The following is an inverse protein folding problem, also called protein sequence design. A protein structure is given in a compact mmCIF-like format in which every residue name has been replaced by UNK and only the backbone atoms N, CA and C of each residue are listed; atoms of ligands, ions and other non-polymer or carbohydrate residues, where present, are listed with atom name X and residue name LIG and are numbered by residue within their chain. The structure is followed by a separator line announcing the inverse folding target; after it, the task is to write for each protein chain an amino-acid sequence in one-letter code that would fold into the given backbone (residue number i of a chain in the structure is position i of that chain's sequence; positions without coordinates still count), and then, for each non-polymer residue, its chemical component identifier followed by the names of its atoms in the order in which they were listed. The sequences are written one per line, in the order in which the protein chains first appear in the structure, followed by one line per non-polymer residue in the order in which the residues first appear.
data_IF_867764282738
#
_entry.id   IF_867764282738
#
_cell.length_a   1.000
_cell.length_b   1.000
_cell.length_c   1.000
_cell.angle_alpha   90.00
_cell.angle_beta   90.00
_cell.angle_gamma   90.00
#
_symmetry.space_group_name_H-M   'P 1'
#
loop_
_entity.id
_entity.type
_entity.pdbx_description
1 polymer ?
#
# COMPACT_ATOMS: atom_id res chain seq x y z
N UNK A 1 24.51 30.46 1.70
CA UNK A 1 23.61 31.33 2.52
C UNK A 1 23.00 30.38 3.78
N UNK A 2 23.74 30.90 5.09
CA UNK A 2 23.39 30.17 6.26
C UNK A 2 21.42 30.57 6.47
N UNK A 3 20.99 29.57 6.65
CA UNK A 3 19.47 29.26 6.27
C UNK A 3 19.15 30.39 8.05
N UNK A 4 18.50 31.11 7.93
CA UNK A 4 18.10 31.41 9.09
C UNK A 4 17.05 31.17 9.91
N UNK A 5 17.17 29.68 9.42
CA UNK A 5 16.50 29.06 10.46
C UNK A 5 16.81 28.21 11.95
N UNK A 6 15.59 27.96 13.04
CA UNK A 6 16.18 27.71 14.22
C UNK A 6 16.30 26.12 14.43
N UNK A 7 16.19 25.43 13.50
CA UNK A 7 16.07 23.77 13.73
C UNK A 7 17.17 23.59 12.68
N UNK A 8 17.34 22.21 13.47
CA UNK A 8 18.64 21.30 13.01
C UNK A 8 18.10 20.69 11.62
N UNK A 9 19.01 20.71 10.30
CA UNK A 9 19.25 19.61 9.28
C UNK A 9 20.35 18.43 8.95
N UNK A 10 20.30 17.61 8.51
CA UNK A 10 21.09 16.70 8.24
C UNK A 10 22.60 17.45 7.94
N UNK A 11 21.96 18.67 6.86
CA UNK A 11 23.50 18.96 6.58
C UNK A 11 24.01 20.17 7.43
N UNK A 12 23.56 20.79 8.31
CA UNK A 12 23.60 21.39 9.64
C UNK A 12 25.60 20.70 10.04
N UNK A 13 25.16 19.42 10.17
CA UNK A 13 26.05 18.49 11.08
C UNK A 13 27.30 18.11 9.99
N UNK A 14 26.83 18.23 8.79
CA UNK A 14 28.59 18.35 7.72
C UNK A 14 28.54 19.49 7.98
N UNK A 15 28.40 20.72 8.37
CA UNK A 15 29.72 21.85 8.21
C UNK A 15 30.15 22.34 10.15
N UNK A 16 28.91 21.71 10.86
CA UNK A 16 29.01 22.22 12.33
C UNK A 16 29.26 20.70 13.36
N UNK A 17 30.21 20.02 13.37
CA UNK A 17 30.40 18.90 14.05
C UNK A 17 29.85 19.06 15.85
N UNK A 18 29.55 19.90 15.96
CA UNK A 18 28.95 19.80 17.71
C UNK A 18 27.55 19.48 17.73
N UNK A 19 26.88 19.45 16.30
CA UNK A 19 25.55 19.28 15.85
C UNK A 19 25.66 17.65 16.35
N UNK A 20 26.39 16.99 16.23
CA UNK A 20 26.42 15.27 16.09
C UNK A 20 26.20 15.17 17.57
N UNK A 21 26.51 15.42 18.92
CA UNK A 21 26.44 14.91 19.71
C UNK A 21 24.63 15.31 20.71
N UNK A 22 23.70 16.49 19.75
CA UNK A 22 22.63 16.72 19.84
C UNK A 22 21.74 15.30 18.99
N UNK A 23 21.98 15.04 18.01
CA UNK A 23 22.12 13.91 16.65
C UNK A 23 22.03 12.57 17.40
N UNK A 24 23.06 12.00 17.81
CA UNK A 24 23.68 11.47 18.89
C UNK A 24 22.51 10.91 20.06
N UNK A 25 22.23 12.21 20.45
CA UNK A 25 21.26 11.96 21.94
C UNK A 25 19.94 11.55 21.35
N UNK A 26 19.70 12.12 20.24
CA UNK A 26 18.12 11.93 19.43
C UNK A 26 18.18 11.00 19.01
N UNK A 27 19.04 9.89 18.54
CA UNK A 27 19.19 8.34 17.91
C UNK A 27 19.06 7.78 19.12
N UNK A 28 19.92 8.19 20.28
CA UNK A 28 19.11 7.25 21.34
C UNK A 28 18.00 7.69 21.84
N UNK A 29 17.35 8.38 21.79
CA UNK A 29 16.26 8.66 22.66
C UNK A 29 15.03 8.11 21.79
N UNK A 30 14.83 8.03 20.76
CA UNK A 30 14.40 7.42 19.50
C UNK A 30 14.44 5.58 19.77
N UNK A 31 15.80 5.26 20.05
CA UNK A 31 16.03 3.87 20.25
C UNK A 31 15.94 3.05 21.54
N UNK A 32 15.65 4.23 22.48
CA UNK A 32 15.35 4.05 23.96
C UNK A 32 13.63 3.71 24.38
N UNK A 33 12.62 4.53 23.14
CA UNK A 33 11.50 4.82 23.35
C UNK A 33 11.07 6.04 24.09
N UNK A 34 11.84 7.15 24.24
CA UNK A 34 11.72 8.22 25.55
C UNK A 34 11.79 9.31 24.33
N UNK A 35 12.24 9.38 23.03
CA UNK A 35 11.56 10.47 21.77
C UNK A 35 10.28 11.16 21.87
N UNK A 36 9.60 12.14 21.73
CA UNK A 36 8.44 12.63 20.86
C UNK A 36 8.29 13.55 20.06
N UNK A 37 7.11 13.23 19.21
CA UNK A 37 7.34 14.06 18.13
C UNK A 37 6.72 15.21 18.60
N UNK A 38 7.75 16.82 18.11
CA UNK A 38 6.75 18.13 18.36
C UNK A 38 6.61 18.68 17.42
N UNK A 39 6.73 19.72 17.38
CA UNK A 39 6.35 20.95 16.11
C UNK A 39 7.08 21.96 16.41
N UNK A 40 8.13 22.66 15.26
CA UNK A 40 9.24 23.22 15.58
C UNK A 40 8.70 24.59 15.66
N UNK A 41 9.33 25.73 16.47
CA UNK A 41 8.57 26.96 16.74
C UNK A 41 9.01 27.62 15.21
N UNK A 42 7.50 27.87 14.68
CA UNK A 42 7.20 28.79 13.71
C UNK A 42 7.44 29.97 13.63
N UNK A 43 7.77 31.07 13.15
CA UNK A 43 7.43 32.55 13.41
C UNK A 43 6.16 32.86 12.92
N UNK A 44 5.61 33.55 13.09
CA UNK A 44 4.04 33.76 12.48
C UNK A 44 4.10 34.08 11.23
N UNK A 45 3.15 32.91 10.46
CA UNK A 45 3.28 33.28 8.94
C UNK A 45 3.65 32.35 8.16
N UNK A 46 4.96 31.51 9.24
CA UNK A 46 5.51 29.81 8.66
C UNK A 46 4.83 28.55 9.08
N UNK A 47 4.87 28.05 7.97
CA UNK A 47 4.61 26.42 8.22
C UNK A 47 5.95 26.08 9.67
N UNK A 48 5.13 25.17 10.55
CA UNK A 48 5.98 24.34 11.61
C UNK A 48 6.28 23.07 11.04
N UNK A 49 6.81 22.35 11.29
CA UNK A 49 7.61 20.84 11.07
C UNK A 49 7.81 19.67 12.19
N UNK A 50 7.60 18.88 11.58
CA UNK A 50 7.98 17.76 12.87
C UNK A 50 9.11 17.69 13.02
N UNK A 51 9.11 17.50 14.34
CA UNK A 51 11.01 17.37 14.93
C UNK A 51 11.28 17.03 16.39
N UNK A 52 12.17 16.61 16.90
CA UNK A 52 12.33 16.27 18.16
C UNK A 52 13.17 17.72 18.65
N UNK A 53 12.69 17.19 20.21
CA UNK A 53 13.39 18.26 21.16
C UNK A 53 14.68 17.40 21.81
N UNK A 54 15.45 17.97 21.66
CA UNK A 54 16.88 17.71 22.67
C UNK A 54 17.47 18.31 23.40
N UNK A 55 17.44 18.73 24.55
CA UNK A 55 18.30 19.95 25.41
C UNK A 55 18.05 21.35 24.73
N UNK A 56 16.46 21.36 24.33
CA UNK A 56 16.17 22.88 23.39
C UNK A 56 16.59 23.02 22.14
N UNK A 57 16.86 22.15 21.54
CA UNK A 57 17.73 21.94 20.04
C UNK A 57 16.33 21.59 18.76
N UNK A 58 16.06 21.58 18.05
CA UNK A 58 14.94 21.47 17.00
C UNK A 58 15.59 20.77 16.56
N UNK A 59 15.45 19.48 16.14
CA UNK A 59 15.86 18.36 15.05
C UNK A 59 14.97 17.96 14.26
N UNK A 60 15.10 17.95 13.24
CA UNK A 60 13.95 18.04 12.43
C UNK A 60 13.50 16.78 11.77
N UNK A 61 12.62 15.63 12.04
CA UNK A 61 12.34 14.05 11.80
C UNK A 61 13.48 13.66 10.59
N UNK A 62 12.73 14.58 9.42
CA UNK A 62 13.70 13.60 8.41
C UNK A 62 14.96 13.76 8.81
N UNK A 63 15.89 14.62 9.92
CA UNK A 63 17.58 15.12 10.06
C UNK A 63 17.90 13.44 10.97
N UNK A 64 17.09 13.24 11.62
CA UNK A 64 17.58 12.34 12.53
C UNK A 64 17.81 10.62 11.67
N UNK A 65 16.83 10.67 10.75
CA UNK A 65 16.79 9.26 9.53
C UNK A 65 18.02 9.71 8.50
N UNK A 66 17.88 10.60 8.29
CA UNK A 66 19.05 11.04 6.99
C UNK A 66 20.40 10.74 7.90
N UNK A 67 20.47 11.19 8.63
CA UNK A 67 22.22 11.23 10.36
C UNK A 67 22.50 9.61 10.25
N UNK A 68 21.24 8.86 11.07
CA UNK A 68 21.45 7.67 10.86
C UNK A 68 21.67 6.69 10.00
N UNK A 69 21.14 6.76 9.12
CA UNK A 69 21.28 6.26 7.59
C UNK A 69 23.18 6.62 7.38
N UNK A 70 23.49 7.95 7.22
CA UNK A 70 24.56 8.34 7.20
C UNK A 70 25.58 7.80 8.08
N UNK A 71 25.60 7.75 9.01
CA UNK A 71 26.69 7.40 10.22
C UNK A 71 26.83 5.67 9.92
N UNK A 72 25.89 5.22 9.86
CA UNK A 72 25.89 3.86 9.67
C UNK A 72 26.76 3.46 7.90
N UNK A 73 26.66 4.20 7.57
CA UNK A 73 27.11 4.11 6.14
C UNK A 73 29.04 4.38 6.36
N UNK A 74 28.92 5.35 7.50
CA UNK A 74 30.72 5.61 7.61
C UNK A 74 31.35 4.49 8.42
N UNK A 75 30.51 3.88 9.01
CA UNK A 75 31.13 3.15 10.29
C UNK A 75 30.67 1.18 9.87
N UNK A 76 30.41 1.14 8.69
CA UNK A 76 29.78 -0.05 8.08
C UNK A 76 28.52 -0.34 8.13
N UNK A 77 27.95 -0.31 6.82
CA UNK A 77 26.54 -0.73 7.05
C UNK A 77 25.65 -1.71 7.15
N UNK A 78 24.93 -2.00 8.08
CA UNK A 78 24.35 -2.89 8.28
C UNK A 78 22.74 -2.97 8.13
N UNK A 79 21.95 -3.97 6.93
CA UNK A 79 20.73 -3.28 6.89
C UNK A 79 19.98 -3.75 7.86
N UNK A 80 20.19 -4.80 9.05
CA UNK A 80 19.07 -4.94 10.06
C UNK A 80 18.89 -3.52 11.06
N UNK A 81 19.95 -3.08 11.26
CA UNK A 81 19.99 -2.18 11.93
C UNK A 81 19.59 -0.78 11.59
N UNK A 82 19.72 -0.18 10.04
CA UNK A 82 18.69 0.57 9.12
C UNK A 82 17.61 0.57 9.30
N UNK A 83 17.02 -1.25 8.95
CA UNK A 83 15.67 -1.14 9.15
C UNK A 83 14.77 -1.28 10.00
N UNK A 84 15.52 -2.02 11.65
CA UNK A 84 15.39 -1.54 12.80
C UNK A 84 14.60 -0.23 13.22
N UNK A 85 15.45 0.80 12.79
CA UNK A 85 15.43 1.90 13.16
C UNK A 85 14.59 2.59 12.11
N UNK A 86 14.91 2.58 10.98
CA UNK A 86 13.19 2.80 10.00
C UNK A 86 12.19 2.90 10.78
N UNK A 87 11.68 1.08 10.80
CA UNK A 87 10.74 0.84 12.01
C UNK A 87 9.86 1.78 12.68
N UNK A 88 11.36 1.87 13.78
CA UNK A 88 11.07 2.81 15.12
C UNK A 88 10.30 4.21 14.56
N UNK A 89 11.24 4.59 13.44
CA UNK A 89 10.97 6.21 12.95
C UNK A 89 9.56 6.19 12.47
N UNK A 90 9.43 5.51 11.74
CA UNK A 90 7.92 5.31 10.94
C UNK A 90 6.52 4.83 12.20
N UNK A 91 7.06 4.10 12.97
CA UNK A 91 5.85 3.72 13.89
C UNK A 91 5.92 5.14 15.18
N UNK A 92 6.71 6.00 15.03
CA UNK A 92 6.39 7.13 15.93
C UNK A 92 6.15 8.27 14.90
N UNK A 93 6.55 8.52 13.99
CA UNK A 93 6.20 9.32 13.16
C UNK A 93 5.74 9.63 12.11
N UNK A 94 5.20 8.29 11.49
CA UNK A 94 3.80 8.16 10.78
C UNK A 94 4.73 7.87 9.11
N UNK A 95 4.49 6.92 8.17
CA UNK A 95 5.32 6.37 7.12
C UNK A 95 5.33 7.92 6.51
N UNK A 96 4.55 8.50 5.80
CA UNK A 96 4.24 10.02 5.04
C UNK A 96 4.90 10.94 5.31
N UNK A 97 5.62 11.69 4.21
CA UNK A 97 6.38 12.67 4.29
C UNK A 97 8.07 12.87 4.78
N UNK A 98 8.04 12.84 6.24
CA UNK A 98 9.34 12.50 6.91
C UNK A 98 10.29 11.05 6.04
N UNK A 99 9.25 9.62 6.73
CA UNK A 99 10.62 8.92 6.41
C UNK A 99 10.58 8.36 4.88
N UNK A 100 9.30 8.53 4.44
CA UNK A 100 9.15 7.82 3.33
C UNK A 100 10.28 8.82 2.10
N UNK A 101 9.71 10.19 2.26
CA UNK A 101 11.09 11.28 1.91
C UNK A 101 12.78 10.86 1.85
N UNK A 102 12.75 10.95 2.87
CA UNK A 102 14.27 10.10 3.09
C UNK A 102 14.95 8.93 2.78
N UNK A 103 13.70 7.97 2.79
CA UNK A 103 13.88 6.69 2.00
C UNK A 103 14.07 6.77 0.56
N UNK A 104 12.96 7.08 0.19
CA UNK A 104 13.25 7.77 -1.28
C UNK A 104 14.54 8.46 -1.51
N UNK A 105 14.99 9.64 -0.87
CA UNK A 105 16.25 9.95 -1.45
C UNK A 105 17.28 9.02 -1.03
N UNK A 106 17.36 8.43 -0.12
CA UNK A 106 18.68 7.20 0.04
C UNK A 106 18.45 6.23 -1.17
N UNK A 107 17.62 6.28 -1.32
CA UNK A 107 17.57 4.71 -2.41
C UNK A 107 18.35 5.75 -4.44
N UNK A 108 17.53 7.18 -4.54
CA UNK A 108 18.16 7.70 -5.54
C UNK A 108 19.47 8.13 -5.26
N UNK A 109 20.00 8.37 -4.34
CA UNK A 109 21.49 8.66 -4.24
C UNK A 109 22.40 7.67 -4.18
N UNK A 110 22.01 6.51 -3.40
CA UNK A 110 22.98 5.39 -3.41
C UNK A 110 22.97 4.68 -4.29
N UNK A 111 21.78 3.86 -4.83
CA UNK A 111 21.65 3.36 -5.89
C UNK A 111 21.37 3.75 -7.27
N UNK A 112 20.21 4.09 -7.47
CA UNK A 112 19.56 5.01 -8.76
C UNK A 112 20.53 5.78 -9.49
N UNK A 113 21.07 7.01 -8.73
CA UNK A 113 21.74 8.05 -9.56
C UNK A 113 23.59 7.49 -9.35
N UNK A 114 23.53 6.85 -8.77
CA UNK A 114 25.04 6.04 -8.52
C UNK A 114 25.30 5.17 -9.91
N UNK A 115 24.15 3.87 -9.76
CA UNK A 115 24.47 3.31 -11.18
C UNK A 115 23.70 3.26 -12.36
N UNK A 116 22.67 4.01 -12.74
CA UNK A 116 21.64 4.06 -13.72
C UNK A 116 21.77 5.38 -13.95
N UNK A 117 21.25 5.57 -15.29
CA UNK A 117 21.29 6.51 -15.78
C UNK A 117 19.33 6.27 -16.57
N UNK A 118 18.76 7.54 -16.94
CA UNK A 118 17.67 7.73 -17.27
C UNK A 118 17.67 7.75 -19.30
N UNK A 119 17.52 6.78 -19.73
CA UNK A 119 17.57 6.84 -20.85
C UNK A 119 16.02 6.82 -21.79
N UNK A 120 15.15 7.41 -20.67
CA UNK A 120 13.58 8.01 -21.08
C UNK A 120 13.15 8.96 -22.00
N UNK A 121 12.46 9.04 -22.72
CA UNK A 121 12.07 9.91 -23.88
C UNK A 121 11.54 11.14 -23.30
N UNK A 122 10.43 10.84 -22.55
CA UNK A 122 9.46 11.51 -21.66
C UNK A 122 10.14 11.57 -20.01
N UNK A 123 9.00 12.77 -19.64
CA UNK A 123 9.60 13.14 -18.04
C UNK A 123 8.63 11.78 -17.33
N UNK A 124 7.74 10.71 -17.83
CA UNK A 124 6.50 10.32 -17.09
C UNK A 124 6.71 8.87 -17.73
N UNK A 125 7.43 8.21 -18.47
CA UNK A 125 7.89 7.00 -18.96
C UNK A 125 9.74 7.08 -18.13
N UNK A 126 10.01 6.22 -17.10
CA UNK A 126 11.77 6.19 -17.63
C UNK A 126 11.92 5.01 -17.90
N UNK A 127 13.71 5.09 -17.95
CA UNK A 127 14.27 3.77 -18.54
C UNK A 127 15.14 3.64 -18.03
N UNK A 128 15.48 3.33 -17.05
CA UNK A 128 16.61 2.93 -16.44
C UNK A 128 17.43 1.92 -16.89
N UNK A 129 18.76 2.96 -17.36
CA UNK A 129 20.17 1.88 -18.30
C UNK A 129 21.25 1.74 -16.90
N UNK A 130 21.67 0.32 -16.69
CA UNK A 130 23.27 0.27 -15.75
C UNK A 130 24.12 0.87 -16.54
N UNK A 131 25.15 1.43 -15.79
CA UNK A 131 26.20 2.18 -15.62
C UNK A 131 27.43 0.90 -15.65
N UNK A 132 27.77 0.30 -16.81
CA UNK A 132 28.59 -0.52 -16.40
C UNK A 132 30.11 -0.45 -15.85
N UNK A 133 30.27 0.92 -16.03
CA UNK A 133 31.80 1.71 -15.95
C UNK A 133 31.63 1.73 -14.13
N UNK A 134 30.42 1.67 -13.57
CA UNK A 134 30.21 1.73 -11.87
C UNK A 134 30.48 0.47 -11.18
N UNK A 135 30.54 -0.66 -12.22
CA UNK A 135 30.57 -1.96 -11.56
C UNK A 135 32.10 -2.56 -10.74
N UNK A 136 32.97 -1.71 -11.12
CA UNK A 136 33.91 -1.80 -10.92
C UNK A 136 34.47 -1.98 -9.40
N UNK A 137 33.35 -1.04 -8.18
CA UNK A 137 33.01 -0.76 -6.94
C UNK A 137 31.57 -1.82 -6.76
N UNK A 138 31.63 -2.77 -6.73
CA UNK A 138 29.79 -3.50 -6.44
C UNK A 138 29.73 -2.97 -5.20
N UNK A 139 28.15 -2.60 -4.94
CA UNK A 139 27.51 -2.21 -3.68
C UNK A 139 27.36 -3.21 -2.96
N UNK A 140 28.07 -3.45 -1.61
CA UNK A 140 28.09 -4.58 -0.76
C UNK A 140 26.19 -4.84 -0.49
N UNK A 141 26.15 -6.38 -0.30
CA UNK A 141 24.96 -6.78 -0.31
C UNK A 141 23.76 -6.26 1.28
N UNK A 142 24.44 -5.28 1.84
CA UNK A 142 23.64 -5.13 3.26
C UNK A 142 22.94 -4.00 2.48
N UNK A 143 23.24 -3.00 1.38
CA UNK A 143 22.61 -1.89 1.12
C UNK A 143 20.96 -2.23 0.29
N UNK A 144 21.69 -3.45 -0.20
CA UNK A 144 20.69 -4.69 -1.34
C UNK A 144 19.08 -4.64 -0.70
N UNK A 145 20.09 -5.47 0.34
CA UNK A 145 18.49 -6.43 1.58
C UNK A 145 17.96 -4.59 2.20
N UNK A 146 18.61 -3.20 2.74
CA UNK A 146 17.58 -3.00 3.29
C UNK A 146 16.83 -2.10 1.58
N UNK A 147 17.43 -1.62 0.46
CA UNK A 147 16.60 -1.36 -0.63
C UNK A 147 15.47 -2.11 -0.70
N UNK A 148 15.57 -3.57 -0.82
CA UNK A 148 14.48 -4.63 -0.79
C UNK A 148 13.94 -4.20 0.50
N UNK A 149 13.90 -4.20 2.13
CA UNK A 149 13.14 -3.52 2.73
C UNK A 149 12.34 -1.92 2.22
N UNK A 150 12.99 -1.19 1.87
CA UNK A 150 12.55 -0.36 1.40
C UNK A 150 11.33 -0.49 0.66
N UNK A 151 11.84 -1.07 -0.27
CA UNK A 151 10.62 -1.23 -1.20
C UNK A 151 9.49 -2.27 -0.84
N UNK A 152 9.78 -3.21 0.41
CA UNK A 152 8.36 -3.80 1.13
C UNK A 152 8.16 -2.76 1.73
N UNK A 153 8.33 -1.72 2.42
CA UNK A 153 7.66 -0.52 3.19
C UNK A 153 6.89 0.43 2.44
N UNK A 154 7.02 0.57 0.76
CA UNK A 154 6.50 1.45 0.45
C UNK A 154 5.36 0.33 -0.35
N UNK A 155 5.68 -0.41 -0.34
CA UNK A 155 4.45 -1.74 -0.75
C UNK A 155 3.18 -1.81 0.13
N UNK A 156 3.44 -1.76 1.63
CA UNK A 156 3.08 -1.96 2.47
C UNK A 156 2.35 -0.88 3.13
N UNK A 157 3.02 0.32 3.55
CA UNK A 157 2.84 1.46 4.00
C UNK A 157 2.70 2.91 3.07
N UNK A 158 3.31 2.45 2.12
CA UNK A 158 2.70 3.79 1.34
C UNK A 158 1.45 3.82 0.73
N UNK A 159 1.36 5.14 -0.56
CA UNK A 159 0.21 4.96 -1.36
C UNK A 159 0.07 3.88 -2.26
N UNK A 160 -1.39 3.91 -2.98
CA UNK A 160 -1.18 3.04 -3.66
C UNK A 160 -0.54 2.99 -5.32
N UNK A 161 0.00 4.02 -5.12
CA UNK A 161 0.76 4.62 -6.69
C UNK A 161 2.37 4.25 -6.15
N UNK A 162 2.84 3.83 -4.93
CA UNK A 162 3.98 3.69 -4.57
C UNK A 162 4.50 2.09 -5.07
N UNK A 163 3.51 1.31 -5.72
CA UNK A 163 3.77 0.16 -6.02
C UNK A 163 5.26 0.26 -7.46
N UNK A 164 4.84 1.15 -8.01
CA UNK A 164 5.53 1.79 -9.19
C UNK A 164 6.92 1.50 -9.01
N UNK A 165 7.43 2.22 -7.76
CA UNK A 165 8.55 2.72 -7.08
C UNK A 165 9.37 1.71 -6.44
N UNK A 166 8.10 0.86 -5.50
CA UNK A 166 8.44 -0.52 -5.32
C UNK A 166 9.26 -1.80 -6.26
N UNK A 167 8.24 -1.51 -7.27
CA UNK A 167 9.11 -2.52 -8.56
C UNK A 167 10.04 -2.17 -9.03
N UNK A 168 10.49 -0.67 -9.01
CA UNK A 168 11.54 -0.04 -10.30
C UNK A 168 13.03 -0.31 -8.80
N UNK A 169 12.64 -0.04 -6.64
CA UNK A 169 13.67 -0.57 -6.46
C UNK A 169 14.07 -2.01 -6.97
N UNK A 170 13.13 -3.15 -6.86
CA UNK A 170 13.22 -4.33 -7.35
C UNK A 170 14.22 -4.81 -8.21
N UNK A 171 14.13 -3.83 -9.16
CA UNK A 171 14.28 -3.92 -11.11
C UNK A 171 15.88 -3.20 -10.53
N UNK A 172 16.49 -2.49 -9.64
CA UNK A 172 17.23 -1.93 -9.44
C UNK A 172 18.45 -2.63 -8.65
N UNK A 173 18.00 -3.76 -7.70
CA UNK A 173 18.78 -4.61 -6.63
C UNK A 173 18.48 -6.09 -7.88
N UNK A 174 18.19 -6.31 -9.06
CA UNK A 174 18.58 -7.30 -9.94
C UNK A 174 19.46 -7.07 -10.60
N UNK A 175 19.38 -5.77 -11.48
CA UNK A 175 20.26 -5.54 -12.37
C UNK A 175 21.66 -5.31 -11.73
N UNK A 176 21.79 -4.94 -10.54
CA UNK A 176 23.32 -5.03 -9.37
C UNK A 176 23.75 -6.50 -9.65
N UNK A 177 22.62 -7.71 -10.02
CA UNK A 177 23.43 -8.82 -9.78
C UNK A 177 22.99 -9.54 -8.67
N UNK A 178 21.90 -8.79 -7.66
CA UNK A 178 21.43 -9.71 -6.61
C UNK A 178 19.96 -10.86 -6.88
N UNK A 179 20.44 -11.98 -6.08
CA UNK A 179 19.15 -13.00 -6.15
C UNK A 179 17.91 -12.69 -5.17
N UNK A 180 18.25 -11.31 -4.07
CA UNK A 180 17.35 -11.05 -2.93
C UNK A 180 15.53 -10.74 -3.59
N UNK A 181 15.41 -10.21 -4.73
CA UNK A 181 14.43 -9.92 -5.51
C UNK A 181 13.40 -11.53 -6.08
N UNK A 182 14.40 -11.92 -6.70
CA UNK A 182 13.97 -13.68 -6.63
C UNK A 182 13.35 -14.25 -5.97
N UNK A 183 13.96 -14.36 -4.47
CA UNK A 183 14.45 -14.88 -3.08
C UNK A 183 13.16 -14.96 -2.57
N UNK A 184 12.90 -13.07 -2.46
CA UNK A 184 11.61 -12.22 -1.87
C UNK A 184 10.34 -12.61 -2.17
N UNK A 185 10.07 -12.57 -3.48
CA UNK A 185 8.84 -13.04 -4.50
C UNK A 185 8.68 -14.29 -4.62
N UNK A 186 9.41 -15.21 -3.64
CA UNK A 186 9.04 -16.69 -3.83
C UNK A 186 8.89 -16.91 -2.07
N UNK A 187 9.40 -16.00 -1.03
CA UNK A 187 9.33 -16.21 0.33
C UNK A 187 8.52 -15.32 1.28
N UNK A 188 8.23 -14.52 0.63
CA UNK A 188 7.63 -12.90 1.24
C UNK A 188 8.85 -12.57 1.83
N UNK A 189 8.72 -11.08 2.77
CA UNK A 189 9.37 -10.25 3.38
C UNK A 189 10.26 -11.01 4.52
N UNK A 190 9.66 -11.96 4.90
CA UNK A 190 10.13 -12.31 6.46
C UNK A 190 9.12 -11.29 7.65
N UNK A 191 8.47 -10.67 7.12
CA UNK A 191 8.08 -9.23 8.21
C UNK A 191 6.95 -9.84 8.79
N UNK A 192 5.74 -10.68 8.18
CA UNK A 192 4.89 -11.31 8.78
C UNK A 192 4.95 -13.19 8.53
N UNK A 193 4.42 -13.58 9.77
CA UNK A 193 5.03 -14.64 9.90
C UNK A 193 4.00 -15.54 8.75
N UNK A 194 4.85 -17.09 8.95
CA UNK A 194 4.38 -17.77 7.67
C UNK A 194 2.83 -18.53 7.65
N UNK A 195 2.81 -18.39 9.12
CA UNK A 195 1.53 -18.95 9.46
C UNK A 195 -0.04 -18.23 8.81
N UNK A 196 0.58 -16.95 8.70
CA UNK A 196 -0.19 -15.81 8.50
C UNK A 196 -0.46 -15.87 6.81
N UNK A 197 0.43 -15.86 6.24
CA UNK A 197 1.10 -15.61 4.90
C UNK A 197 0.56 -16.81 4.00
N UNK A 198 0.64 -18.37 4.68
CA UNK A 198 -0.20 -19.68 3.95
C UNK A 198 -1.36 -20.40 4.85
N UNK A 199 -2.38 -20.28 4.33
CA UNK A 199 -2.82 -21.33 4.78
C UNK A 199 -3.17 -22.85 3.50
N UNK A 200 -2.90 -23.84 3.81
CA UNK A 200 -3.32 -25.35 3.39
C UNK A 200 -4.51 -25.94 3.76
N UNK A 201 -5.37 -26.44 2.71
CA UNK A 201 -6.13 -27.38 3.32
C UNK A 201 -5.82 -28.32 2.02
N UNK A 202 -6.99 -29.61 2.18
CA UNK A 202 -7.39 -30.28 1.28
C UNK A 202 -8.89 -30.21 0.20
N UNK A 203 -9.06 -28.96 0.98
CA UNK A 203 -10.58 -28.17 0.28
C UNK A 203 -9.67 -26.61 -0.45
N UNK A 204 -8.96 -26.14 -0.01
CA UNK A 204 -8.80 -24.57 -0.48
C UNK A 204 -7.20 -24.36 -0.37
N UNK A 205 -6.57 -23.57 -0.61
CA UNK A 205 -5.21 -23.12 -0.79
C UNK A 205 -5.11 -21.63 -0.68
N UNK A 206 -4.46 -20.89 0.31
CA UNK A 206 -4.10 -19.69 0.13
C UNK A 206 -2.93 -19.07 0.49
N UNK A 207 -2.18 -18.65 -0.49
CA UNK A 207 -0.50 -18.13 -0.38
C UNK A 207 -1.06 -16.17 -0.82
N UNK A 208 -0.35 -15.32 0.37
CA UNK A 208 -0.04 -13.93 -0.06
C UNK A 208 1.75 -13.57 0.31
N UNK A 209 1.79 -12.68 -0.52
CA UNK A 209 3.25 -12.48 -0.87
C UNK A 209 2.78 -10.86 -0.56
N UNK A 210 3.55 -10.48 0.39
CA UNK A 210 3.82 -8.98 0.97
C UNK A 210 4.62 -8.61 0.62
N UNK A 211 5.51 -8.45 -0.24
CA UNK A 211 6.54 -7.90 -1.28
C UNK A 211 6.01 -7.22 -2.44
N UNK A 212 5.00 -8.42 -3.10
CA UNK A 212 4.09 -7.91 -4.47
C UNK A 212 2.98 -7.46 -4.16
N UNK A 213 2.18 -7.72 -2.38
CA UNK A 213 1.14 -7.24 -2.25
C UNK A 213 0.12 -8.15 -3.20
N UNK A 214 0.19 -9.30 -3.18
CA UNK A 214 -0.18 -10.58 -3.93
C UNK A 214 -1.13 -11.42 -2.96
N UNK A 215 -2.23 -11.65 -3.30
CA UNK A 215 -3.26 -13.31 -2.67
C UNK A 215 -3.47 -14.32 -3.56
N UNK A 216 -3.16 -15.33 -3.78
CA UNK A 216 -3.32 -16.19 -4.54
C UNK A 216 -4.33 -16.86 -3.96
N UNK A 217 -5.40 -17.31 -4.62
CA UNK A 217 -6.61 -18.40 -3.55
C UNK A 217 -6.73 -18.82 -4.94
N UNK A 218 -6.85 -20.31 -4.07
CA UNK A 218 -7.27 -21.92 -5.18
C UNK A 218 -8.52 -22.87 -3.97
N UNK A 219 -9.30 -22.45 -4.56
CA UNK A 219 -10.62 -23.24 -4.41
C UNK A 219 -10.72 -24.75 -4.87
N UNK A 220 -10.13 -25.85 -4.45
CA UNK A 220 -10.00 -27.24 -4.97
C UNK A 220 -11.65 -27.32 -5.07
N UNK A 221 -12.32 -28.30 -4.17
CA UNK A 221 -13.60 -28.11 -3.74
C UNK A 221 -14.20 -27.49 -3.49
N UNK A 222 -15.59 -27.04 -4.34
CA UNK A 222 -16.87 -26.12 -3.87
C UNK A 222 -17.58 -26.97 -3.22
N UNK A 223 -17.48 -25.65 -2.03
CA UNK A 223 -18.60 -25.77 -0.86
C UNK A 223 -18.29 -24.57 0.23
N UNK A 224 -19.59 -24.19 1.34
CA UNK A 224 -19.50 -23.39 2.35
C UNK A 224 -18.11 -23.69 2.89
N UNK A 225 -17.43 -24.88 3.87
CA UNK A 225 -16.69 -24.94 3.97
C UNK A 225 -15.29 -23.93 3.40
N UNK A 226 -15.14 -24.60 2.04
CA UNK A 226 -14.33 -23.58 1.39
C UNK A 226 -13.77 -22.13 1.43
N UNK A 227 -15.17 -21.87 1.40
CA UNK A 227 -15.43 -20.63 1.59
C UNK A 227 -15.07 -19.68 2.46
N UNK A 228 -16.15 -20.21 3.89
CA UNK A 228 -15.87 -19.56 4.78
C UNK A 228 -13.90 -19.84 4.91
N UNK A 229 -13.33 -20.72 5.22
CA UNK A 229 -11.91 -20.78 5.24
C UNK A 229 -11.24 -19.44 4.47
N UNK A 230 -11.76 -19.66 3.34
CA UNK A 230 -10.68 -18.29 2.62
C UNK A 230 -11.53 -17.03 3.09
N UNK A 231 -12.51 -17.01 3.49
CA UNK A 231 -12.53 -15.69 4.37
C UNK A 231 -12.30 -15.33 5.46
N UNK A 232 -12.06 -16.19 6.18
CA UNK A 232 -10.81 -16.55 7.69
C UNK A 232 -9.63 -16.10 7.09
N UNK A 233 -9.41 -16.63 6.74
CA UNK A 233 -7.43 -15.88 6.05
C UNK A 233 -7.75 -15.04 5.85
N UNK A 234 -8.53 -14.46 4.66
CA UNK A 234 -8.73 -12.90 4.40
C UNK A 234 -8.52 -11.80 5.29
N UNK A 235 -9.52 -12.25 6.32
CA UNK A 235 -10.02 -11.47 7.51
C UNK A 235 -8.45 -11.43 8.80
N UNK A 236 -8.08 -12.42 8.69
CA UNK A 236 -6.84 -12.56 9.49
C UNK A 236 -5.47 -12.11 8.78
N UNK A 237 -5.30 -12.28 7.68
CA UNK A 237 -4.66 -11.56 6.64
C UNK A 237 -4.09 -9.79 7.06
N UNK A 238 -5.60 -9.41 6.60
CA UNK A 238 -5.73 -7.78 6.74
C UNK A 238 -5.74 -7.71 8.22
N UNK A 239 -6.18 -8.10 9.00
CA UNK A 239 -5.66 -8.14 11.09
C UNK A 239 -4.84 -7.44 11.27
N UNK A 240 -3.90 -8.56 10.88
CA UNK A 240 -2.05 -8.55 10.80
C UNK A 240 -1.67 -7.13 10.13
N UNK A 241 -2.07 -6.23 9.18
CA UNK A 241 -1.58 -5.32 8.16
C UNK A 241 -1.05 -5.33 7.20
N UNK A 242 -1.36 -6.62 6.61
CA UNK A 242 -1.04 -6.54 5.62
C UNK A 242 -1.27 -5.25 4.37
N UNK A 243 -0.90 -5.10 3.53
CA UNK A 243 -0.96 -3.77 2.37
C UNK A 243 -2.91 -4.00 2.08
N UNK A 244 -2.71 -2.31 1.96
CA UNK A 244 -4.17 -1.94 1.82
C UNK A 244 -4.01 -2.12 0.20
N UNK A 245 -3.57 -1.27 -0.89
CA UNK A 245 -3.64 -1.68 -1.99
C UNK A 245 -3.09 -3.41 -2.25
N UNK A 246 -3.62 -4.17 -3.09
CA UNK A 246 -3.23 -5.74 -3.37
C UNK A 246 -4.00 -6.29 -4.76
N UNK A 247 -3.45 -7.11 -5.00
CA UNK A 247 -4.16 -8.29 -6.07
C UNK A 247 -4.69 -9.59 -5.29
N UNK A 248 -6.22 -9.69 -5.58
CA UNK A 248 -6.48 -11.19 -5.38
C UNK A 248 -6.34 -12.30 -6.70
N UNK A 249 -5.69 -13.24 -6.91
CA UNK A 249 -5.85 -13.97 -7.74
C UNK A 249 -6.39 -15.28 -7.42
N UNK A 250 -7.98 -15.44 -7.88
CA UNK A 250 -8.51 -16.74 -7.65
C UNK A 250 -8.77 -17.13 -8.12
N UNK A 251 -8.98 -18.93 -7.69
CA UNK A 251 -9.34 -19.75 -8.66
C UNK A 251 -9.92 -20.85 -7.99
N UNK A 252 -11.25 -21.07 -8.33
CA UNK A 252 -12.07 -22.04 -8.18
C UNK A 252 -12.78 -22.83 -9.10
N UNK A 253 -13.66 -23.75 -9.03
CA UNK A 253 -13.76 -25.00 -10.08
C UNK A 253 -15.42 -24.43 -10.61
N UNK A 254 -15.98 -23.80 -10.39
CA UNK A 254 -17.44 -22.74 -10.77
C UNK A 254 -17.03 -21.51 -11.25
N UNK A 255 -16.97 -21.51 -12.58
CA UNK A 255 -17.01 -20.28 -13.55
C UNK A 255 -17.79 -19.08 -12.95
N UNK A 256 -18.40 -19.05 -11.95
CA UNK A 256 -19.66 -17.88 -11.78
C UNK A 256 -19.28 -16.47 -11.58
N UNK A 257 -19.85 -14.98 -12.56
CA UNK A 257 -19.72 -14.28 -11.70
C UNK A 257 -20.75 -13.35 -11.40
N UNK A 258 -20.50 -12.59 -10.83
CA UNK A 258 -21.48 -11.44 -10.36
C UNK A 258 -22.45 -11.10 -11.83
N UNK A 259 -23.80 -10.62 -11.32
CA UNK A 259 -25.06 -10.43 -12.66
C UNK A 259 -24.95 -9.51 -13.04
N UNK A 260 -23.83 -8.91 -12.65
CA UNK A 260 -23.37 -6.94 -13.55
C UNK A 260 -22.75 -7.19 -14.43
N UNK A 261 -23.50 -6.09 -15.70
CA UNK A 261 -22.72 -6.14 -16.75
C UNK A 261 -21.69 -5.12 -16.82
N UNK A 262 -20.71 -5.39 -17.77
CA UNK A 262 -19.16 -5.09 -17.59
C UNK A 262 -18.78 -4.84 -16.58
N UNK A 263 -18.78 -5.68 -15.45
CA UNK A 263 -17.77 -6.51 -14.82
C UNK A 263 -16.26 -6.83 -15.48
N UNK A 264 -15.21 -6.86 -14.85
CA UNK A 264 -14.27 -7.69 -15.44
C UNK A 264 -14.71 -8.97 -14.70
N UNK A 265 -14.17 -9.72 -15.72
CA UNK A 265 -14.35 -11.73 -15.47
C UNK A 265 -12.62 -12.05 -14.88
N UNK A 266 -12.89 -11.67 -13.34
CA UNK A 266 -11.46 -11.34 -12.73
C UNK A 266 -11.90 -12.61 -11.51
N UNK A 267 -10.97 -13.11 -11.21
CA UNK A 267 -11.12 -13.98 -9.80
C UNK A 267 -11.09 -13.41 -8.43
N UNK A 268 -11.49 -12.56 -8.29
CA UNK A 268 -12.09 -11.49 -7.52
C UNK A 268 -13.33 -11.45 -7.12
N UNK A 269 -13.94 -11.68 -8.75
CA UNK A 269 -15.13 -11.58 -9.04
C UNK A 269 -16.00 -12.69 -8.83
N UNK A 270 -15.45 -13.33 -9.67
CA UNK A 270 -15.42 -15.22 -9.41
C UNK A 270 -15.69 -15.71 -7.69
N UNK A 271 -15.07 -15.16 -7.13
CA UNK A 271 -14.68 -15.32 -5.72
C UNK A 271 -15.99 -14.73 -4.90
N UNK A 272 -16.19 -13.75 -4.85
CA UNK A 272 -17.61 -13.34 -4.42
C UNK A 272 -18.74 -13.50 -4.69
N UNK A 273 -18.76 -13.70 -5.95
CA UNK A 273 -19.99 -14.24 -6.54
C UNK A 273 -20.13 -15.89 -6.76
N UNK A 274 -19.34 -16.68 -6.03
CA UNK A 274 -19.67 -17.90 -5.50
C UNK A 274 -19.80 -17.92 -3.88
N UNK A 275 -19.15 -17.34 -3.50
CA UNK A 275 -19.24 -17.26 -1.71
C UNK A 275 -20.32 -17.13 -1.41
N UNK A 276 -21.29 -15.85 -2.23
CA UNK A 276 -22.39 -14.97 -1.59
C UNK A 276 -23.65 -16.06 -1.70
N UNK A 277 -23.36 -17.24 -2.46
CA UNK A 277 -24.71 -18.34 -2.32
C UNK A 277 -25.09 -18.73 -0.79
N UNK A 278 -24.21 -18.85 -0.42
CA UNK A 278 -24.46 -19.49 1.08
C UNK A 278 -24.29 -18.42 2.18
N UNK A 279 -25.66 -18.16 2.28
CA UNK A 279 -26.04 -17.11 3.36
C UNK A 279 -25.07 -17.53 4.88
N UNK A 280 -25.31 -18.18 5.25
CA UNK A 280 -24.17 -18.12 6.28
C UNK A 280 -22.93 -17.63 6.36
N UNK A 281 -22.57 -17.39 4.71
CA UNK A 281 -21.35 -16.43 4.43
C UNK A 281 -20.88 -15.75 4.93
N UNK A 282 -22.39 -14.36 4.88
CA UNK A 282 -22.48 -13.00 4.39
C UNK A 282 -21.91 -12.04 5.33
N UNK A 283 -22.11 -12.57 6.37
CA UNK A 283 -20.81 -11.64 7.97
C UNK A 283 -19.84 -11.80 7.60
N UNK A 284 -19.03 -12.98 7.29
CA UNK A 284 -17.95 -13.27 6.84
C UNK A 284 -17.60 -12.05 5.63
N UNK A 285 -18.33 -12.20 4.74
CA UNK A 285 -17.79 -11.18 3.33
C UNK A 285 -18.03 -9.65 3.66
N UNK A 286 -18.97 -9.42 4.70
CA UNK A 286 -19.34 -7.64 5.40
C UNK A 286 -18.20 -8.04 6.25
N UNK A 287 -17.37 -8.50 6.80
CA UNK A 287 -16.60 -8.34 7.82
C UNK A 287 -15.38 -8.02 6.76
N UNK A 288 -14.94 -8.99 6.00
CA UNK A 288 -14.13 -8.30 4.66
C UNK A 288 -14.07 -7.13 3.90
N UNK A 289 -15.40 -6.90 3.80
CA UNK A 289 -15.53 -5.81 2.90
C UNK A 289 -15.19 -4.48 3.57
N UNK A 290 -15.66 -4.61 5.11
CA UNK A 290 -15.14 -3.72 5.80
C UNK A 290 -13.89 -3.51 6.31
N UNK A 291 -12.93 -4.66 6.40
CA UNK A 291 -11.20 -4.43 6.59
C UNK A 291 -11.03 -4.02 5.74
N UNK A 292 -11.43 -4.36 4.31
CA UNK A 292 -10.43 -3.65 3.10
C UNK A 292 -11.13 -2.76 2.60
N UNK A 293 -11.80 -1.86 2.61
CA UNK A 293 -12.32 -0.89 2.34
C UNK A 293 -11.47 0.12 2.68
N UNK A 294 -10.84 1.39 1.77
CA UNK A 294 -10.05 2.18 2.24
C UNK A 294 -9.66 3.00 0.90
N UNK A 295 -10.11 4.60 0.98
CA UNK A 295 -10.30 5.58 0.00
C UNK A 295 -8.51 5.67 -0.07
N UNK A 296 -8.38 5.94 -1.41
CA UNK A 296 -7.43 5.86 -2.39
C UNK A 296 -6.20 4.08 -2.97
N UNK A 297 -7.45 3.60 -2.01
CA UNK A 297 -6.11 2.32 -2.26
C UNK A 297 -7.36 1.07 -3.47
N UNK A 298 -6.72 0.81 -4.12
CA UNK A 298 -6.63 -0.35 -5.17
C UNK A 298 -6.40 -1.60 -5.09
N UNK A 299 -7.19 -2.42 -6.41
CA UNK A 299 -6.86 -4.02 -6.55
C UNK A 299 -5.40 -3.80 -7.68
N UNK A 300 -4.34 -4.27 -7.58
CA UNK A 300 -3.17 -4.16 -8.27
C UNK A 300 -3.46 -4.85 -9.25
N UNK A 301 -4.69 -5.88 -9.76
CA UNK A 301 -4.76 -6.81 -10.93
C UNK A 301 -6.17 -5.97 -12.08
N UNK A 302 -6.84 -5.02 -11.37
CA UNK A 302 -7.70 -4.03 -12.49
C UNK A 302 -7.02 -2.49 -12.60
N UNK A 303 -7.27 -2.38 -13.64
CA UNK A 303 -6.29 -1.34 -14.37
C UNK A 303 -7.71 -0.73 -15.27
N UNK A 304 -7.19 0.42 -15.46
CA UNK A 304 -8.26 1.61 -16.12
C UNK A 304 -9.65 1.42 -15.79
N UNK A 305 -10.77 1.62 -16.46
CA UNK A 305 -11.95 1.57 -16.47
C UNK A 305 -12.45 0.68 -15.15
N UNK A 306 -11.43 -0.45 -15.16
CA UNK A 306 -12.14 -1.78 -14.06
C UNK A 306 -11.45 -1.66 -12.63
N UNK A 307 -10.89 -0.27 -12.47
CA UNK A 307 -10.34 0.15 -11.13
C UNK A 307 -11.45 -0.23 -10.10
N UNK A 308 -10.94 -0.74 -9.16
CA UNK A 308 -11.96 -0.74 -7.55
C UNK A 308 -11.29 -0.99 -6.46
N UNK A 309 -11.57 -0.49 -5.79
CA UNK A 309 -11.18 -0.52 -4.25
C UNK A 309 -11.40 -2.17 -3.64
N UNK A 310 -10.25 -2.20 -3.06
CA UNK A 310 -10.13 -3.55 -1.74
C UNK A 310 -11.93 -3.72 -1.09
N UNK A 311 -12.55 -4.86 -1.86
CA UNK A 311 -13.68 -5.25 -1.08
C UNK A 311 -14.91 -4.59 -1.99
N UNK A 312 -14.82 -3.84 -3.34
CA UNK A 312 -15.73 -3.66 -4.04
C UNK A 312 -16.53 -4.55 -4.62
N UNK A 313 -16.13 -5.96 -5.11
CA UNK A 313 -16.52 -7.34 -5.20
C UNK A 313 -17.56 -7.81 -4.40
N UNK A 314 -17.23 -7.22 -3.07
CA UNK A 314 -17.69 -8.32 -1.93
C UNK A 314 -18.96 -7.68 -1.19
N UNK A 315 -18.93 -5.70 -1.89
CA UNK A 315 -20.00 -4.91 -1.39
C UNK A 315 -20.92 -5.07 -2.68
N UNK A 316 -20.69 -5.31 -3.27
CA UNK A 316 -21.55 -5.66 -4.83
C UNK A 316 -22.30 -6.96 -4.98
N UNK A 317 -21.22 -7.93 -4.17
CA UNK A 317 -22.41 -9.52 -4.32
C UNK A 317 -23.23 -8.98 -2.81
N UNK A 318 -22.95 -8.26 -1.57
CA UNK A 318 -23.76 -8.54 -1.17
C UNK A 318 -25.40 -7.60 -1.14
N UNK A 319 -25.22 -6.69 -1.91
CA UNK A 319 -25.74 -5.56 -2.01
C UNK A 319 -26.76 -5.66 -2.99
N UNK A 320 -26.19 -6.75 -4.04
CA UNK A 320 -27.09 -7.48 -4.95
C UNK A 320 -27.89 -8.72 -4.72
N UNK A 321 -27.22 -9.53 -3.11
CA UNK A 321 -27.92 -10.28 -2.29
C UNK A 321 -29.58 -9.89 -2.14
N UNK A 322 -29.43 -8.75 -1.33
CA UNK A 322 -30.37 -8.77 -0.30
C UNK A 322 -29.94 -6.84 0.15
N UNK A 323 -31.63 -6.42 -0.04
CA UNK A 323 -31.48 -5.04 0.66
C UNK A 323 -30.90 -4.42 2.02
N UNK A 324 -30.86 -5.37 2.79
CA UNK A 324 -30.49 -5.14 4.62
C UNK A 324 -29.25 -4.74 4.01
N UNK A 325 -28.32 -5.05 3.59
CA UNK A 325 -26.81 -4.69 2.92
C UNK A 325 -26.59 -2.90 2.42
N UNK A 326 -28.07 -2.42 2.11
CA UNK A 326 -28.12 -1.18 1.84
C UNK A 326 -26.98 -0.20 2.71
N UNK A 327 -26.94 -0.11 3.92
CA UNK A 327 -26.09 0.78 4.30
C UNK A 327 -24.53 0.54 4.09
N UNK A 328 -23.52 -0.93 4.03
CA UNK A 328 -22.56 -1.00 3.03
C UNK A 328 -21.86 -0.79 2.33
N UNK A 329 -23.57 -0.53 1.14
CA UNK A 329 -23.30 0.09 0.31
C UNK A 329 -23.20 1.96 0.55
N UNK A 330 -24.00 2.00 1.05
CA UNK A 330 -23.62 3.34 0.94
C UNK A 330 -22.41 4.13 1.77
N UNK A 331 -21.86 3.24 2.67
CA UNK A 331 -20.38 3.53 3.08
C UNK A 331 -19.15 3.31 2.19
N UNK A 332 -19.37 2.13 1.27
CA UNK A 332 -18.29 1.80 0.07
C UNK A 332 -18.63 3.39 -1.18
N UNK A 333 -19.97 3.20 -1.08
CA UNK A 333 -20.02 4.77 -2.35
C UNK A 333 -19.62 6.17 -1.52
N UNK A 334 -19.48 6.22 -0.16
CA UNK A 334 -19.15 7.15 0.33
C UNK A 334 -17.04 7.31 0.62
N UNK A 335 -17.04 6.55 0.01
CA UNK A 335 -15.43 5.89 0.53
C UNK A 335 -14.89 6.04 -1.17
N UNK A 336 -15.72 6.14 -1.86
CA UNK A 336 -15.11 6.02 -3.55
C UNK A 336 -14.77 7.73 -4.02
N UNK A 337 -13.25 7.73 -4.38
CA UNK A 337 -12.94 8.88 -4.77
C UNK A 337 -13.36 8.96 -6.60
N UNK A 338 -14.02 10.46 -6.96
CA UNK A 338 -14.84 10.17 -8.05
C UNK A 338 -14.22 10.44 -9.11
N UNK A 339 -12.87 9.76 -8.87
CA UNK A 339 -12.11 10.07 -10.32
C UNK A 339 -11.25 8.86 -11.35
N UNK A 340 -11.91 7.86 -10.67
CA UNK A 340 -11.23 6.73 -11.09
C UNK A 340 -11.91 5.73 -11.33
N UNK A 341 -13.75 6.03 -11.08
CA UNK A 341 -14.62 4.11 -10.76
C UNK A 341 -15.78 4.44 -12.00
N UNK A 342 -15.72 3.26 -12.47
CA UNK A 342 -16.82 3.62 -13.91
C UNK A 342 -17.77 1.54 -13.28
N UNK A 343 -17.14 0.75 -12.62
CA UNK A 343 -17.77 -0.39 -11.50
C UNK A 343 -18.80 -0.23 -11.28
N UNK A 344 -18.96 0.81 -10.56
CA UNK A 344 -19.90 1.38 -9.18
C UNK A 344 -20.95 1.70 -9.79
N UNK A 345 -21.04 2.59 -10.72
CA UNK A 345 -22.23 2.89 -12.01
C UNK A 345 -22.98 1.61 -12.45
N UNK A 346 -22.27 0.97 -13.33
CA UNK A 346 -22.81 -0.59 -13.53
C UNK A 346 -23.49 -1.09 -12.57
N UNK A 347 -22.76 -1.62 -11.31
CA UNK A 347 -23.58 -2.03 -9.66
C UNK A 347 -24.83 -1.59 -9.72
N UNK A 348 -24.67 0.02 -9.37
CA UNK A 348 -26.05 0.77 -9.15
C UNK A 348 -27.36 0.65 -10.19
N UNK A 349 -27.12 0.38 -11.29
CA UNK A 349 -27.52 -0.07 -12.35
C UNK A 349 -28.40 -0.96 -12.30
N UNK A 350 -27.43 -2.28 -12.13
CA UNK A 350 -28.05 -3.73 -11.64
C UNK A 350 -28.62 -3.31 -10.75
N UNK A 351 -28.24 -2.67 -9.51
CA UNK A 351 -29.29 -2.71 -7.80
C UNK A 351 -30.46 -2.28 -8.85
N UNK A 352 -30.80 -1.28 -9.00
CA UNK A 352 -32.44 -0.81 -9.92
C UNK A 352 -32.86 -1.98 -10.58
N UNK A 353 -32.21 -2.48 -11.59
CA UNK A 353 -32.85 -3.43 -12.24
C UNK A 353 -33.42 -4.31 -11.82
N UNK A 354 -33.12 -4.71 -11.00
CA UNK A 354 -33.25 -5.85 -10.09
C UNK A 354 -34.94 -5.24 -8.84
N UNK A 355 -34.04 -4.11 -8.49
CA UNK A 355 -35.41 -3.84 -7.13
C UNK A 355 -36.07 -2.85 -7.53
N UNK A 356 -35.76 -2.01 -9.05
CA UNK A 356 -36.74 -1.33 -8.84
C UNK A 356 -35.90 0.33 -8.63
N UNK A 357 -36.86 1.82 -9.04
CA UNK A 357 -36.09 3.14 -8.73
C UNK A 357 -36.54 3.29 -7.39
N UNK A 358 -36.12 2.52 -6.09
CA UNK A 358 -37.27 3.14 -5.02
C UNK A 358 -36.24 3.70 -4.52
N UNK A 359 -36.32 4.91 -3.45
CA UNK A 359 -35.80 5.54 -1.94
C UNK A 359 -34.77 5.27 -1.92
N UNK A 360 -34.37 3.77 -1.99
CA UNK A 360 -32.82 3.19 -2.14
C UNK A 360 -32.22 3.14 -3.17
N UNK A 361 -32.82 2.96 -4.03
CA UNK A 361 -31.96 3.12 -5.71
C UNK A 361 -31.63 4.24 -5.71
N UNK A 362 -32.65 5.20 -5.35
CA UNK A 362 -32.52 6.74 -5.84
C UNK A 362 -31.14 7.34 -4.92
N UNK A 363 -31.16 7.29 -3.17
CA UNK A 363 -30.02 7.26 -2.49
C UNK A 363 -28.86 6.61 -3.13
N UNK A 364 -28.58 5.19 -3.64
CA UNK A 364 -27.58 4.86 -4.11
C UNK A 364 -26.81 5.75 -5.84
N UNK A 365 -28.06 6.31 -6.91
CA UNK A 365 -27.87 6.73 -7.90
C UNK A 365 -27.06 7.87 -7.01
N UNK A 366 -27.83 8.92 -6.44
CA UNK A 366 -27.33 10.37 -5.59
C UNK A 366 -25.51 10.03 -5.31
N UNK A 367 -25.11 8.86 -4.38
CA UNK A 367 -24.20 8.71 -3.90
C UNK A 367 -22.93 8.19 -5.12
N UNK A 368 -23.44 7.49 -5.93
CA UNK A 368 -22.81 7.50 -7.37
C UNK A 368 -22.63 8.42 -8.06
N UNK A 369 -23.97 9.30 -8.51
CA UNK A 369 -23.79 10.63 -9.27
C UNK A 369 -22.48 11.96 -8.69
N UNK A 370 -22.35 12.15 -7.20
CA UNK A 370 -21.83 12.48 -6.78
C UNK A 370 -20.19 12.22 -7.00
N UNK A 371 -20.17 11.14 -6.58
CA UNK A 371 -18.92 10.32 -6.37
C UNK A 371 -18.28 9.64 -7.97
N UNK A 372 -18.79 10.63 -9.31
CA UNK A 372 -18.26 9.75 -10.49
C UNK A 372 -18.37 10.49 -11.57
N UNK A 373 -17.27 10.32 -12.35
CA UNK A 373 -16.81 11.38 -13.47
C UNK A 373 -17.95 10.67 -14.68
N UNK A 374 -18.40 9.22 -14.38
CA UNK A 374 -18.82 9.04 -15.66
C UNK A 374 -20.12 7.96 -15.47
N UNK A 375 -21.19 8.55 -15.76
CA UNK A 375 -22.47 7.39 -15.21
C UNK A 375 -22.44 6.66 -16.60
N UNK A 376 -22.98 5.33 -16.17
CA UNK A 376 -23.57 4.63 -17.46
C UNK A 376 -24.54 4.99 -18.17
N UNK A 377 -24.81 5.19 -19.54
CA UNK A 377 -26.02 5.70 -19.89
C UNK A 377 -27.71 5.61 -19.72
N UNK A 378 -27.84 4.67 -19.26
CA UNK A 378 -28.89 3.97 -19.00
C UNK A 378 -29.18 4.26 -17.53
N UNK A 379 -28.05 4.54 -16.66
CA UNK A 379 -28.66 5.42 -15.36
C UNK A 379 -28.44 6.83 -15.80
N UNK A 380 -28.08 7.41 -16.59
CA UNK A 380 -29.16 8.96 -17.05
C UNK A 380 -30.05 8.92 -17.18
N UNK A 381 -30.70 8.12 -17.55
CA UNK A 381 -32.18 7.60 -17.78
C UNK A 381 -32.97 7.93 -16.93
N UNK A 382 -32.47 8.08 -15.50
CA UNK A 382 -33.50 8.34 -14.32
C UNK A 382 -33.23 9.55 -13.83
N UNK A 383 -32.50 10.13 -14.33
CA UNK A 383 -32.10 11.90 -14.33
C UNK A 383 -33.77 12.23 -14.34
N UNK A 384 -34.26 13.23 -13.20
CA UNK A 384 -35.69 13.86 -13.03
C UNK A 384 -35.53 15.04 -14.83
#
# INVERSE_FOLDING_TARGET
MVSNRSYIIFEDVLRDKELKDYLDKCIEAIQTGKARVSKTKAKQGYPSYPCFNIEGKEILVEAALEYFLYDLQTLGFVSKKAEEFTDKMRVLCGWQWEVDRTLKTWIEKIIRNRFFYDAGESKYEHKWILKTEEMEYPLPEEYLKFACFVAVCFTRYGHSGDKSFSEEILSFVSALGSSLPAEIKKRGSGLIPREILECKTKEYSCVANDVFATIKITVKKQGEESYAGVLDYLCRLLEFGFAKSYAIEFRGPNKTYLPIKKLPKKGVNQLFANAVEYPSLHDKIEKYARLAMKEFEWYHNLEGEFCAMPGSFAVFALGLRDEKYHPLVCDYLLLCDGEHQSIQGEFVLAYIEKNGFTEKGQELYRLCEENMEHLPAKLKKFMP
#
